data_IF_679395725208
#
_entry.id   IF_679395725208
#
_cell.length_a   1.000
_cell.length_b   1.000
_cell.length_c   1.000
_cell.angle_alpha   90.00
_cell.angle_beta   90.00
_cell.angle_gamma   90.00
#
_symmetry.space_group_name_H-M   'P 1'
#
loop_
_entity.id
_entity.type
_entity.pdbx_description
1 polymer ?
#
# COMPACT_ATOMS: atom_id res chain seq x y z
N UNK A 1 -7.74 7.88 14.26
CA UNK A 1 -8.18 9.05 13.44
C UNK A 1 -9.39 8.86 13.21
N UNK A 2 -10.43 9.17 13.10
CA UNK A 2 -11.67 8.62 12.73
C UNK A 2 -11.83 8.87 10.76
N UNK A 3 -11.05 10.12 10.33
CA UNK A 3 -10.98 9.44 8.92
C UNK A 3 -9.61 8.79 8.03
N UNK A 4 -8.59 8.65 9.14
CA UNK A 4 -7.84 7.32 8.57
C UNK A 4 -8.23 6.09 9.09
N UNK A 5 -9.17 6.01 10.75
CA UNK A 5 -8.67 4.51 11.32
C UNK A 5 -7.48 4.32 12.06
N UNK A 6 -6.25 4.23 11.44
CA UNK A 6 -5.25 3.87 12.56
C UNK A 6 -3.67 3.99 11.11
N UNK A 7 -3.12 4.47 12.15
CA UNK A 7 -1.75 4.19 11.34
C UNK A 7 -0.86 3.69 12.41
N UNK A 8 0.58 3.65 11.06
CA UNK A 8 1.76 3.06 12.36
C UNK A 8 2.49 3.96 13.38
N UNK A 9 2.63 3.40 14.42
CA UNK A 9 3.36 3.93 15.69
C UNK A 9 4.67 4.90 14.70
N UNK A 10 4.55 6.22 15.35
CA UNK A 10 6.53 6.55 14.50
C UNK A 10 7.20 6.19 15.43
N UNK A 11 8.60 6.83 14.49
CA UNK A 11 9.73 6.17 15.31
C UNK A 11 10.39 5.25 15.79
N UNK A 12 10.06 3.52 14.98
CA UNK A 12 10.07 2.73 15.25
C UNK A 12 10.97 1.97 14.85
N UNK A 13 11.71 1.11 15.19
CA UNK A 13 12.92 0.14 14.59
C UNK A 13 12.67 -1.09 15.51
N UNK A 14 12.01 -2.51 14.70
CA UNK A 14 11.61 -3.45 15.06
C UNK A 14 12.35 -4.68 14.15
N UNK A 15 13.05 -5.61 15.38
CA UNK A 15 13.69 -6.51 14.94
C UNK A 15 12.69 -8.17 14.89
N UNK A 16 12.13 -8.61 13.79
CA UNK A 16 11.43 -10.05 14.16
C UNK A 16 11.87 -11.05 12.94
N UNK A 17 11.92 -11.72 13.64
CA UNK A 17 12.28 -13.14 12.67
C UNK A 17 13.38 -12.83 11.50
N UNK A 18 14.76 -12.32 11.86
CA UNK A 18 15.73 -11.91 10.97
C UNK A 18 15.21 -10.94 10.52
N UNK A 19 14.06 -9.90 10.19
CA UNK A 19 13.56 -8.92 9.03
C UNK A 19 13.67 -7.48 10.28
N UNK A 20 14.75 -6.53 9.59
CA UNK A 20 14.68 -5.48 9.71
C UNK A 20 12.90 -4.94 9.77
N UNK A 21 11.90 -3.75 10.31
CA UNK A 21 10.96 -3.01 9.91
C UNK A 21 11.73 -1.57 10.79
N UNK A 22 11.59 -0.56 9.58
CA UNK A 22 11.85 0.91 10.14
C UNK A 22 10.51 1.57 10.15
N UNK A 23 10.09 2.21 11.27
CA UNK A 23 8.94 3.11 10.45
C UNK A 23 9.51 4.61 11.48
N UNK A 24 9.14 5.46 10.51
CA UNK A 24 10.15 7.29 10.68
C UNK A 24 8.71 7.40 11.57
N UNK A 25 8.80 9.06 11.62
CA UNK A 25 8.37 10.37 12.17
C UNK A 25 7.06 10.20 11.63
N UNK A 26 6.66 10.09 10.72
CA UNK A 26 5.77 9.77 9.89
C UNK A 26 5.08 9.05 9.63
N UNK A 27 5.05 8.27 10.58
CA UNK A 27 4.82 6.75 10.16
C UNK A 27 4.83 6.11 8.70
N UNK A 28 5.72 6.15 8.17
CA UNK A 28 5.29 5.57 7.16
C UNK A 28 7.12 4.14 7.31
N UNK A 29 6.55 3.33 6.55
CA UNK A 29 7.97 2.65 6.67
C UNK A 29 9.19 3.18 5.21
N UNK A 30 9.89 3.68 5.96
CA UNK A 30 10.93 4.22 5.05
C UNK A 30 12.06 5.03 6.24
N UNK A 31 13.37 5.65 5.76
CA UNK A 31 13.92 6.28 6.03
C UNK A 31 13.05 7.56 6.93
N UNK A 32 13.90 8.12 7.61
CA UNK A 32 13.47 9.57 8.09
C UNK A 32 13.62 10.38 7.34
N UNK A 33 12.17 11.29 6.99
CA UNK A 33 12.38 12.14 5.78
C UNK A 33 12.30 13.68 6.94
N UNK A 34 12.83 14.54 5.92
CA UNK A 34 12.28 16.25 6.03
C UNK A 34 10.93 16.54 5.40
N UNK A 35 10.05 17.45 5.21
CA UNK A 35 9.06 17.65 4.54
C UNK A 35 9.61 18.96 3.29
N UNK A 36 10.35 19.03 3.67
CA UNK A 36 10.79 19.97 2.83
C UNK A 36 12.20 18.99 1.61
N UNK A 37 11.35 18.54 0.47
CA UNK A 37 12.76 17.96 -0.76
C UNK A 37 14.03 18.44 -0.45
N UNK A 38 14.76 18.03 -0.19
CA UNK A 38 15.97 18.65 -0.71
C UNK A 38 16.19 18.63 -2.39
N UNK A 39 17.37 19.56 -2.02
CA UNK A 39 17.93 20.01 -3.67
C UNK A 39 18.48 18.74 -4.92
N UNK A 40 18.31 18.64 -5.75
CA UNK A 40 18.44 17.51 -6.35
C UNK A 40 18.06 15.81 -6.21
N UNK A 41 17.25 15.80 -5.61
CA UNK A 41 16.74 14.64 -5.07
C UNK A 41 15.26 14.63 -5.57
N UNK A 42 15.26 13.65 -6.09
CA UNK A 42 14.19 12.55 -6.88
C UNK A 42 13.10 12.26 -5.48
N UNK A 43 12.11 12.77 -5.04
CA UNK A 43 11.13 12.25 -4.30
C UNK A 43 9.87 11.19 -4.54
N UNK A 44 9.56 10.49 -4.26
CA UNK A 44 8.86 9.42 -4.87
C UNK A 44 7.94 8.77 -3.20
N UNK A 45 6.38 8.90 -3.79
CA UNK A 45 5.65 8.60 -2.98
C UNK A 45 4.52 7.45 -2.85
N UNK A 46 5.03 6.47 -2.37
CA UNK A 46 4.34 5.31 -2.51
C UNK A 46 3.21 5.06 -0.99
N UNK A 47 2.12 5.13 -1.56
CA UNK A 47 0.75 4.95 -1.23
C UNK A 47 0.30 3.42 -1.39
N UNK A 48 -0.03 2.35 -0.22
CA UNK A 48 -0.70 1.50 -0.39
C UNK A 48 -1.35 0.73 1.01
N UNK A 49 -1.62 -0.48 1.00
CA UNK A 49 -1.72 -1.26 1.76
C UNK A 49 -0.35 -1.96 2.40
N UNK A 50 -1.17 -3.43 2.75
CA UNK A 50 0.27 -4.55 3.31
C UNK A 50 0.98 -5.13 2.49
N UNK A 51 0.46 -4.26 1.47
CA UNK A 51 1.63 -5.46 0.08
C UNK A 51 2.75 -3.91 -0.34
N UNK A 52 2.44 -2.53 -0.23
CA UNK A 52 3.31 -1.65 -0.46
C UNK A 52 4.03 -1.76 1.31
N UNK A 53 3.47 -1.98 2.49
CA UNK A 53 3.65 -2.26 3.65
C UNK A 53 5.10 -3.57 3.48
N UNK A 54 4.90 -4.72 2.99
CA UNK A 54 5.34 -5.45 3.24
C UNK A 54 5.28 -6.29 4.80
N UNK A 55 4.63 -5.93 5.20
CA UNK A 55 4.11 -6.74 6.92
C UNK A 55 5.60 -7.05 7.98
N UNK A 56 5.50 -8.23 8.44
CA UNK A 56 6.53 -8.69 9.32
C UNK A 56 7.39 -9.09 8.77
N UNK A 57 7.30 -9.82 7.59
CA UNK A 57 7.55 -11.40 6.92
C UNK A 57 8.72 -10.21 5.66
N UNK A 58 8.75 -9.32 5.68
CA UNK A 58 9.13 -8.47 4.40
C UNK A 58 10.62 -7.93 5.32
N UNK A 59 11.68 -8.08 4.78
CA UNK A 59 12.85 -7.19 5.05
C UNK A 59 13.05 -5.73 4.45
N UNK A 60 13.01 -4.79 6.00
CA UNK A 60 13.04 -3.78 5.02
C UNK A 60 14.09 -3.23 3.64
N UNK A 61 14.89 -3.71 3.28
CA UNK A 61 15.96 -3.91 1.94
C UNK A 61 14.60 -4.31 0.92
N UNK A 62 14.10 -5.39 1.61
CA UNK A 62 13.25 -6.10 0.62
C UNK A 62 11.48 -5.32 0.40
N UNK A 63 11.39 -4.38 0.59
CA UNK A 63 10.16 -3.79 0.38
C UNK A 63 9.99 -3.28 -1.27
N UNK A 64 9.15 -2.98 -1.84
CA UNK A 64 8.71 -2.45 -2.93
C UNK A 64 9.42 -0.87 -3.11
N UNK A 65 9.36 -0.02 -1.69
CA UNK A 65 9.58 1.55 -1.73
C UNK A 65 10.85 1.17 -1.78
N UNK A 66 11.93 0.09 -0.55
CA UNK A 66 13.50 -0.02 -1.01
C UNK A 66 14.13 -0.54 -2.36
N UNK A 67 13.12 -1.13 -3.04
CA UNK A 67 14.05 -1.84 -3.98
C UNK A 67 13.58 -0.63 -5.26
N UNK A 68 12.75 0.70 -5.06
CA UNK A 68 12.54 1.34 -6.27
C UNK A 68 14.10 2.46 -5.40
N UNK A 69 13.89 2.84 -4.81
CA UNK A 69 15.34 3.57 -4.13
C UNK A 69 16.49 3.50 -4.51
N UNK A 70 16.71 1.97 -4.47
CA UNK A 70 18.23 1.43 -4.46
C UNK A 70 18.42 0.75 -6.04
N UNK A 71 17.37 0.75 -6.87
CA UNK A 71 17.34 0.48 -7.92
C UNK A 71 17.28 0.80 -9.76
N UNK A 72 16.63 2.65 -9.17
CA UNK A 72 16.19 3.33 -9.53
C UNK A 72 17.45 4.29 -10.05
N UNK A 73 17.78 4.80 -11.45
CA UNK A 73 18.98 5.13 -11.58
C UNK A 73 18.67 6.43 -12.37
N UNK A 74 18.31 8.01 -12.11
CA UNK A 74 18.04 8.70 -12.79
C UNK A 74 19.59 10.04 -12.91
N UNK A 75 20.12 10.28 -13.86
CA UNK A 75 21.26 11.31 -14.03
C UNK A 75 20.99 12.82 -13.81
N UNK A 76 19.14 12.91 -13.66
CA UNK A 76 19.02 14.74 -13.52
C UNK A 76 18.84 14.37 -11.43
N UNK A 77 19.59 13.66 -11.20
CA UNK A 77 19.04 13.37 -9.13
C UNK A 77 20.38 13.27 -8.76
N UNK A 78 21.04 13.68 -7.54
CA UNK A 78 21.80 12.64 -7.15
C UNK A 78 21.56 12.27 -5.89
N UNK A 79 20.08 12.32 -5.62
CA UNK A 79 19.70 11.37 -4.37
C UNK A 79 18.29 11.00 -5.26
N UNK A 80 17.58 9.88 -4.28
CA UNK A 80 16.22 9.52 -4.16
C UNK A 80 15.94 9.09 -3.67
N UNK A 81 14.40 9.50 -2.91
CA UNK A 81 13.71 9.21 -2.15
C UNK A 81 12.79 8.26 -2.14
N UNK A 82 12.26 7.18 -1.39
CA UNK A 82 10.82 6.88 -1.59
C UNK A 82 10.19 6.70 -0.18
N UNK A 83 9.16 7.35 -0.16
CA UNK A 83 8.70 7.75 1.27
C UNK A 83 7.54 6.45 0.69
N UNK A 84 7.15 5.58 1.78
CA UNK A 84 5.93 4.41 2.07
C UNK A 84 5.19 4.92 2.97
N UNK A 85 4.19 5.35 2.98
CA UNK A 85 2.90 5.55 3.53
C UNK A 85 2.08 4.28 3.49
N UNK A 86 1.93 3.54 3.92
CA UNK A 86 1.19 2.36 4.21
C UNK A 86 1.00 1.13 5.08
N UNK A 87 -0.55 0.74 5.17
CA UNK A 87 -0.34 -0.16 6.93
C UNK A 87 -1.66 -1.08 6.00
N UNK A 88 -1.56 -2.01 6.72
CA UNK A 88 -2.26 -3.62 7.12
C UNK A 88 -3.92 -3.28 6.59
N UNK A 89 -3.79 -3.49 5.53
CA UNK A 89 -6.02 -3.19 5.12
C UNK A 89 -6.28 -1.93 5.19
N UNK A 90 -5.44 -0.88 4.78
CA UNK A 90 -5.46 -0.03 4.04
C UNK A 90 -6.24 0.19 2.77
N UNK A 91 -7.30 0.66 2.29
CA UNK A 91 -8.02 1.38 1.09
C UNK A 91 -7.71 2.32 0.63
N UNK A 92 -8.33 2.82 -0.77
CA UNK A 92 -7.87 4.36 -0.44
C UNK A 92 -8.18 5.56 -0.01
N UNK A 93 -9.21 5.08 0.73
CA UNK A 93 -10.08 6.28 1.60
C UNK A 93 -9.07 6.47 2.88
N UNK A 94 -8.30 5.57 3.81
CA UNK A 94 -7.32 5.56 4.40
C UNK A 94 -5.83 6.37 3.71
N UNK A 95 -5.22 6.35 2.70
CA UNK A 95 -4.75 7.19 1.48
C UNK A 95 -5.06 7.72 1.34
N UNK A 96 -5.71 8.56 1.04
CA UNK A 96 -6.61 9.33 0.94
C UNK A 96 -6.48 10.41 2.21
N UNK A 97 -6.57 9.95 3.51
CA UNK A 97 -6.69 10.48 4.66
C UNK A 97 -5.44 11.07 4.96
N UNK A 98 -4.49 10.28 5.03
CA UNK A 98 -3.16 9.99 5.34
C UNK A 98 -2.61 11.97 4.54
N UNK A 99 -2.75 11.77 3.10
CA UNK A 99 -2.38 12.54 2.14
C UNK A 99 -2.98 13.86 2.28
N UNK A 100 -4.29 13.99 3.35
CA UNK A 100 -4.85 15.43 3.75
C UNK A 100 -4.72 15.86 4.72
N UNK A 101 -3.81 14.71 5.82
CA UNK A 101 -3.17 14.82 7.23
C UNK A 101 -1.44 15.61 6.46
N UNK A 102 -0.87 14.81 6.27
CA UNK A 102 0.35 14.82 6.01
C UNK A 102 1.17 16.03 4.42
N UNK A 103 -0.17 15.84 3.68
CA UNK A 103 0.77 16.26 2.87
C UNK A 103 1.45 15.50 1.60
N UNK A 104 2.19 15.59 0.31
CA UNK A 104 2.80 14.77 -0.51
C UNK A 104 4.53 15.14 -0.22
N UNK A 105 4.78 16.16 0.73
CA UNK A 105 6.43 15.70 0.90
C UNK A 105 7.16 16.57 -0.29
N UNK A 106 6.42 17.20 -0.75
CA UNK A 106 6.98 17.71 -2.55
C UNK A 106 7.59 16.50 -3.28
N UNK A 107 6.61 15.78 -3.04
CA UNK A 107 7.43 14.68 -4.08
C UNK A 107 6.94 14.53 -5.62
N UNK A 108 7.72 14.02 -6.40
CA UNK A 108 7.40 14.32 -8.04
C UNK A 108 6.47 13.60 -8.56
N UNK A 109 6.42 12.37 -8.01
CA UNK A 109 5.93 11.08 -8.48
C UNK A 109 5.17 10.53 -7.25
N UNK A 110 4.02 10.39 -7.20
CA UNK A 110 2.87 9.48 -6.31
C UNK A 110 2.38 8.50 -7.07
N UNK A 111 3.05 6.87 -6.39
CA UNK A 111 2.60 6.04 -6.42
C UNK A 111 1.27 5.50 -5.83
N UNK A 112 0.55 4.92 -6.07
CA UNK A 112 -0.77 4.47 -6.02
C UNK A 112 -1.08 2.89 -6.00
N UNK A 113 -0.30 2.07 -4.98
CA UNK A 113 -0.39 0.98 -5.02
C UNK A 113 -1.37 -0.01 -4.27
N UNK A 114 -1.99 -0.76 -5.40
CA UNK A 114 -3.83 -1.02 -4.94
C UNK A 114 -3.65 -2.48 -5.31
N UNK A 115 -4.42 -3.36 -4.79
CA UNK A 115 -4.89 -4.50 -5.23
C UNK A 115 -6.06 -4.81 -5.21
N UNK A 116 -6.82 -6.16 -5.94
CA UNK A 116 -8.33 -6.00 -6.36
C UNK A 116 -9.21 -6.00 -4.23
N UNK A 117 -8.94 -6.15 -3.99
CA UNK A 117 -9.76 -6.43 -2.87
C UNK A 117 -9.83 -4.36 -2.17
N UNK A 118 -9.06 -3.39 -2.79
CA UNK A 118 -8.82 -2.57 -2.41
C UNK A 118 -10.11 -2.01 -2.90
N UNK A 119 -10.74 -2.05 -4.35
CA UNK A 119 -12.05 -1.31 -4.67
C UNK A 119 -13.06 -1.51 -3.71
N UNK A 120 -13.38 -2.21 -2.81
CA UNK A 120 -14.32 -2.99 -2.07
C UNK A 120 -14.19 -2.59 -0.16
N UNK A 121 -12.58 -2.33 -0.17
CA UNK A 121 -12.39 -1.43 1.54
C UNK A 121 -13.15 -1.08 2.29
N UNK A 122 -13.44 -1.45 3.61
CA UNK A 122 -14.81 -1.28 4.29
C UNK A 122 -14.60 0.55 4.57
N UNK A 123 -15.13 1.21 5.43
CA UNK A 123 -14.65 2.57 5.91
C UNK A 123 -13.56 2.31 7.00
N UNK A 124 -12.62 3.33 6.86
CA UNK A 124 -11.45 3.62 7.98
C UNK A 124 -12.25 3.38 9.32
N UNK A 125 -11.37 2.39 9.86
CA UNK A 125 -12.16 2.65 11.57
C UNK A 125 -10.91 2.30 12.24
N UNK A 126 -10.74 2.21 13.74
CA UNK A 126 -9.92 2.36 14.27
C UNK A 126 -10.12 1.40 15.49
N UNK A 127 -11.54 0.72 15.35
CA UNK A 127 -12.05 -0.60 15.79
C UNK A 127 -11.24 -1.45 16.95
N UNK A 128 -10.60 -1.78 15.53
CA UNK A 128 -9.20 -3.23 15.05
C UNK A 128 -8.42 -3.03 16.00
N UNK A 129 -7.98 -1.20 16.67
CA UNK A 129 -6.01 -1.43 17.25
C UNK A 129 -6.94 -1.42 18.88
N UNK A 130 -5.87 -2.31 19.57
CA UNK A 130 -6.06 -2.88 20.85
C UNK A 130 -7.48 -3.91 20.72
N UNK A 131 -8.37 -4.27 19.76
CA UNK A 131 -9.46 -5.35 20.14
C UNK A 131 -9.23 -6.44 19.16
N UNK A 132 -7.99 -6.04 18.23
CA UNK A 132 -7.63 -7.39 17.05
C UNK A 132 -5.68 -7.34 16.95
N UNK A 133 -5.42 -8.80 17.34
CA UNK A 133 -3.89 -9.06 17.95
C UNK A 133 -3.51 -8.48 16.74
N UNK A 134 -3.36 -8.44 15.56
CA UNK A 134 -2.68 -8.35 14.26
C UNK A 134 -2.27 -6.62 14.62
N UNK A 135 -3.27 -5.89 15.18
CA UNK A 135 -3.52 -4.52 15.45
C UNK A 135 -3.32 -3.98 16.90
N UNK A 136 -2.18 -4.17 17.75
CA UNK A 136 -1.64 -4.09 18.70
C UNK A 136 -2.34 -2.33 18.83
N UNK A 137 -2.21 -1.55 20.16
CA UNK A 137 -2.21 -0.23 20.62
C UNK A 137 -1.53 0.00 21.47
N UNK A 138 -0.20 -1.20 21.83
CA UNK A 138 1.11 -0.99 22.84
C UNK A 138 1.65 -2.16 22.31
N UNK A 139 2.84 -1.94 22.26
CA UNK A 139 4.31 -2.97 22.57
C UNK A 139 4.12 -4.20 23.43
N UNK A 140 3.98 -5.47 23.66
CA UNK A 140 4.11 -6.10 24.38
C UNK A 140 5.17 -6.39 25.51
N UNK A 141 4.91 -6.26 26.60
CA UNK A 141 6.25 -6.16 27.60
C UNK A 141 7.18 -7.25 27.47
N UNK A 142 6.51 -8.09 27.25
CA UNK A 142 7.05 -9.86 27.47
C UNK A 142 6.96 -10.76 25.86
N UNK A 143 7.48 -11.57 25.34
CA UNK A 143 7.16 -12.36 24.36
C UNK A 143 6.46 -13.13 24.36
N UNK A 144 6.81 -13.88 25.27
CA UNK A 144 5.61 -15.00 26.18
C UNK A 144 3.92 -14.04 26.08
N UNK A 145 3.77 -12.87 26.66
CA UNK A 145 2.74 -12.44 27.05
C UNK A 145 1.94 -12.18 25.27
N UNK A 146 2.72 -12.14 24.14
CA UNK A 146 2.12 -12.08 22.98
C UNK A 146 2.03 -13.28 22.74
N UNK A 147 2.94 -14.59 23.07
CA UNK A 147 2.19 -16.12 22.64
C UNK A 147 0.93 -16.45 23.11
N UNK A 148 0.83 -15.80 24.45
CA UNK A 148 -0.05 -16.38 25.74
C UNK A 148 -1.38 -15.79 24.87
N UNK A 149 -1.75 -14.42 24.79
CA UNK A 149 -2.74 -13.49 23.54
C UNK A 149 -2.82 -14.34 22.11
N UNK A 150 -1.34 -14.66 21.77
CA UNK A 150 -1.88 -15.62 20.36
C UNK A 150 -2.59 -16.97 20.34
N UNK A 151 -2.72 -17.41 21.34
CA UNK A 151 -2.81 -19.02 21.92
C UNK A 151 -4.72 -18.98 22.86
N UNK A 152 -4.68 -18.25 23.22
CA UNK A 152 -5.80 -18.57 24.28
C UNK A 152 -7.10 -18.02 23.39
N UNK A 153 -7.75 -18.72 23.43
CA UNK A 153 -8.95 -17.93 22.83
C UNK A 153 -9.79 -16.85 23.60
N UNK A 154 -9.63 -15.69 22.91
CA UNK A 154 -9.97 -14.83 23.57
C UNK A 154 -11.90 -14.67 23.26
N UNK A 155 -13.01 -14.69 24.19
CA UNK A 155 -13.78 -14.74 23.83
C UNK A 155 -14.37 -13.67 22.82
N UNK A 156 -14.20 -13.19 21.57
CA UNK A 156 -14.74 -11.71 21.61
C UNK A 156 -16.50 -12.52 21.02
N UNK A 157 -17.26 -12.16 21.26
CA UNK A 157 -18.44 -11.68 21.05
C UNK A 157 -18.46 -11.34 19.85
N UNK A 158 -19.23 -11.24 18.87
CA UNK A 158 -19.43 -11.04 17.52
C UNK A 158 -20.72 -10.53 17.74
N UNK A 159 -21.02 -9.49 18.21
CA UNK A 159 -22.01 -8.57 17.72
C UNK A 159 -21.82 -7.54 16.50
N UNK A 160 -22.13 -8.01 15.62
CA UNK A 160 -22.45 -6.92 14.81
C UNK A 160 -23.88 -7.38 13.88
N UNK A 161 -24.69 -6.87 13.99
CA UNK A 161 -25.88 -7.33 12.89
C UNK A 161 -26.04 -5.18 12.34
N UNK A 162 -24.31 -5.19 11.89
CA UNK A 162 -25.06 -3.38 11.06
C UNK A 162 -25.11 -3.86 9.45
N UNK A 163 -25.76 -3.67 9.24
CA UNK A 163 -26.05 -3.68 7.84
C UNK A 163 -24.53 -3.19 6.86
N UNK A 164 -23.93 -4.64 6.95
CA UNK A 164 -22.72 -4.54 5.61
C UNK A 164 -23.01 -3.74 4.57
N UNK A 165 -22.27 -2.26 4.14
CA UNK A 165 -22.32 -1.86 2.85
C UNK A 165 -22.66 -2.32 1.91
N UNK A 166 -23.52 -2.10 0.69
CA UNK A 166 -23.67 -2.98 -0.21
C UNK A 166 -22.36 -2.38 -1.22
N UNK A 167 -22.14 -4.09 -1.88
CA UNK A 167 -20.27 -3.84 -2.56
C UNK A 167 -20.52 -2.50 -3.52
N UNK A 168 -21.41 -2.31 -4.36
CA UNK A 168 -21.58 -1.08 -4.90
C UNK A 168 -21.40 0.36 -4.70
N UNK A 169 -21.14 0.18 -3.16
CA UNK A 169 -21.51 1.89 -2.80
C UNK A 169 -19.61 1.99 -1.77
N UNK A 170 -19.43 0.60 -1.63
CA UNK A 170 -17.86 0.49 -0.87
C UNK A 170 -16.87 1.12 -2.60
N UNK A 171 -17.52 0.46 -3.77
CA UNK A 171 -16.53 0.53 -4.81
C UNK A 171 -16.78 2.24 -5.12
N UNK A 172 -17.64 2.69 -5.42
CA UNK A 172 -17.93 4.02 -5.43
C UNK A 172 -17.55 5.13 -4.94
N UNK A 173 -17.03 4.62 -3.40
CA UNK A 173 -16.49 5.53 -2.60
C UNK A 173 -15.25 5.61 -2.99
N UNK A 174 -14.88 4.16 -2.69
CA UNK A 174 -12.83 3.95 -2.99
C UNK A 174 -12.47 4.67 -4.49
N UNK A 175 -13.11 4.36 -5.45
CA UNK A 175 -13.11 5.41 -6.64
C UNK A 175 -13.07 6.66 -6.34
N UNK A 176 -14.02 6.93 -5.69
CA UNK A 176 -14.45 8.93 -5.51
C UNK A 176 -12.43 9.06 -4.57
N UNK A 177 -11.85 8.00 -4.08
CA UNK A 177 -10.95 8.65 -2.76
C UNK A 177 -10.13 8.55 -4.05
N UNK A 178 -9.60 7.95 -5.19
CA UNK A 178 -8.70 7.69 -6.12
C UNK A 178 -8.80 8.55 -6.32
N UNK A 179 -9.74 9.40 -7.38
CA UNK A 179 -10.12 10.46 -7.92
C UNK A 179 -9.32 11.69 -7.27
N UNK A 180 -9.83 12.10 -5.83
CA UNK A 180 -9.83 12.82 -4.82
C UNK A 180 -7.90 12.46 -4.98
N UNK A 181 -7.21 11.87 -4.76
CA UNK A 181 -5.85 11.66 -4.66
C UNK A 181 -5.23 12.20 -5.92
N UNK A 182 -5.98 11.89 -7.00
CA UNK A 182 -5.41 12.66 -8.19
C UNK A 182 -5.82 13.90 -8.16
N UNK A 183 -6.66 14.87 -7.80
CA UNK A 183 -6.49 15.69 -7.56
C UNK A 183 -5.55 16.88 -6.39
N UNK A 184 -5.72 15.76 -5.64
CA UNK A 184 -4.34 16.09 -4.70
C UNK A 184 -2.86 16.69 -5.29
N UNK A 185 -2.86 15.46 -6.32
CA UNK A 185 -0.93 15.20 -7.11
C UNK A 185 -1.17 16.47 -8.19
N UNK A 186 -2.39 16.51 -8.92
CA UNK A 186 -2.22 17.57 -9.79
C UNK A 186 -2.26 19.31 -9.11
N UNK A 187 -2.70 19.81 -8.16
CA UNK A 187 -2.84 20.73 -7.06
C UNK A 187 -1.42 21.01 -6.37
N UNK A 188 -0.74 20.06 -6.32
CA UNK A 188 0.53 19.51 -6.07
C UNK A 188 2.25 19.31 -7.21
N UNK A 189 1.58 19.62 -8.25
CA UNK A 189 2.66 19.17 -9.52
C UNK A 189 2.87 17.86 -9.58
N UNK A 190 2.64 16.89 -9.27
CA UNK A 190 2.89 15.33 -8.77
C UNK A 190 2.20 14.57 -9.95
N UNK A 191 3.17 13.92 -10.56
CA UNK A 191 3.05 12.56 -11.61
C UNK A 191 2.13 11.83 -10.88
N UNK A 192 1.05 11.14 -11.34
CA UNK A 192 0.38 9.94 -10.18
C UNK A 192 0.60 8.87 -11.39
N UNK A 193 1.01 7.61 -10.78
CA UNK A 193 1.01 6.67 -11.35
C UNK A 193 -0.23 5.36 -10.34
N UNK A 194 -0.62 4.46 -10.85
CA UNK A 194 -1.50 3.83 -10.69
C UNK A 194 -1.27 2.19 -10.77
N UNK A 195 -1.03 1.34 -10.09
CA UNK A 195 -0.94 -0.18 -10.14
C UNK A 195 -1.93 -0.76 -9.28
N UNK A 196 -2.39 -1.85 -9.95
CA UNK A 196 -2.93 -3.06 -9.29
C UNK A 196 -2.29 -4.50 -9.25
N UNK A 197 -2.09 -5.29 -8.31
CA UNK A 197 -1.53 -6.31 -8.07
C UNK A 197 -2.98 -7.32 -7.88
N UNK A 198 -3.28 -8.55 -8.49
CA UNK A 198 -4.06 -9.11 -8.73
C UNK A 198 -4.22 -10.25 -7.39
N UNK A 199 -5.40 -10.90 -6.98
CA UNK A 199 -5.32 -11.85 -5.74
C UNK A 199 -4.47 -12.89 -6.51
N UNK A 200 -4.86 -13.65 -5.87
CA UNK A 200 -3.74 -15.16 -6.09
C UNK A 200 -4.71 -15.89 -7.40
N UNK A 201 -5.96 -16.04 -6.95
CA UNK A 201 -6.92 -16.65 -7.10
C UNK A 201 -7.71 -15.86 -8.74
N UNK A 202 -7.13 -14.83 -8.58
CA UNK A 202 -7.31 -14.26 -10.18
C UNK A 202 -6.55 -14.56 -11.18
N UNK A 203 -5.30 -14.79 -10.84
CA UNK A 203 -4.01 -15.63 -11.67
C UNK A 203 -4.26 -16.60 -11.94
N UNK A 204 -4.44 -17.46 -11.06
CA UNK A 204 -4.41 -18.84 -11.42
C UNK A 204 -6.25 -19.13 -11.87
N UNK A 205 -7.36 -18.37 -12.05
CA UNK A 205 -8.39 -18.71 -12.50
C UNK A 205 -8.68 -17.56 -13.09
N UNK A 206 -9.94 -16.48 -12.90
CA UNK A 206 -10.20 -15.25 -13.12
C UNK A 206 -10.57 -14.19 -11.98
N UNK A 207 -10.54 -12.99 -12.64
CA UNK A 207 -11.41 -11.83 -11.72
C UNK A 207 -12.72 -12.33 -11.88
N UNK A 208 -13.51 -12.22 -11.05
CA UNK A 208 -14.95 -12.49 -10.51
C UNK A 208 -15.70 -11.17 -11.34
N UNK A 209 -17.05 -11.25 -11.83
CA UNK A 209 -17.53 -9.58 -12.81
C UNK A 209 -17.64 -8.97 -12.24
N UNK A 210 -17.90 -8.52 -10.55
CA UNK A 210 -17.75 -7.37 -10.06
C UNK A 210 -16.19 -6.63 -10.05
N UNK A 211 -15.35 -7.70 -9.74
CA UNK A 211 -14.03 -6.90 -9.95
C UNK A 211 -13.41 -6.51 -11.19
N UNK A 212 -13.44 -7.56 -12.53
CA UNK A 212 -13.78 -6.91 -13.71
C UNK A 212 -14.24 -5.32 -13.85
N UNK A 213 -15.42 -5.74 -13.35
CA UNK A 213 -16.40 -4.07 -13.42
C UNK A 213 -15.16 -2.87 -12.69
N UNK A 214 -14.65 -3.05 -11.52
CA UNK A 214 -14.18 -2.34 -10.84
C UNK A 214 -12.56 -2.14 -11.65
N UNK A 215 -12.48 -2.68 -12.04
CA UNK A 215 -10.75 -2.49 -12.85
C UNK A 215 -11.11 -1.79 -14.09
N UNK A 216 -12.38 -1.49 -14.98
CA UNK A 216 -13.00 -1.42 -16.23
C UNK A 216 -13.02 0.51 -15.94
N UNK A 217 -13.93 0.28 -14.77
CA UNK A 217 -13.97 1.95 -14.15
C UNK A 217 -12.84 2.13 -13.47
N UNK A 218 -11.85 2.31 -12.84
CA UNK A 218 -10.43 2.45 -13.12
C UNK A 218 -10.00 2.55 -14.50
N UNK A 219 -9.60 1.88 -15.12
CA UNK A 219 -9.36 2.09 -16.86
C UNK A 219 -9.58 3.25 -17.10
N UNK A 220 -10.90 3.21 -17.62
CA UNK A 220 -11.83 4.64 -17.82
C UNK A 220 -11.48 5.94 -17.32
N UNK A 221 -11.40 6.09 -16.03
CA UNK A 221 -10.99 6.86 -15.70
C UNK A 221 -9.49 7.06 -15.68
N UNK A 222 -8.35 6.41 -15.70
CA UNK A 222 -7.12 6.47 -15.76
C UNK A 222 -7.01 7.06 -17.25
N UNK A 223 -7.18 6.17 -18.05
CA UNK A 223 -7.20 6.66 -19.44
C UNK A 223 -7.93 8.10 -19.86
N UNK A 224 -8.92 8.74 -19.09
CA UNK A 224 -9.82 10.17 -19.52
C UNK A 224 -8.76 10.66 -18.69
N UNK A 225 -7.44 10.59 -17.75
CA UNK A 225 -6.65 11.53 -17.58
C UNK A 225 -5.58 11.38 -18.06
N UNK A 226 -5.13 10.32 -18.79
CA UNK A 226 -3.83 9.80 -19.14
C UNK A 226 -2.78 9.88 -17.95
N UNK A 227 -3.53 8.90 -16.37
CA UNK A 227 -2.57 8.71 -15.73
C UNK A 227 -2.25 7.27 -16.49
N UNK A 228 -1.02 6.79 -15.89
CA UNK A 228 -0.27 5.64 -16.47
C UNK A 228 -1.17 4.43 -15.04
N UNK A 229 -1.48 3.65 -16.06
CA UNK A 229 -2.32 2.28 -15.11
C UNK A 229 -1.37 0.89 -15.58
N UNK A 230 -0.80 0.36 -14.40
CA UNK A 230 -0.24 -1.13 -14.31
C UNK A 230 -1.13 -1.77 -13.72
N UNK A 231 -1.60 -2.86 -14.40
CA UNK A 231 -2.28 -3.94 -14.29
C UNK A 231 -0.80 -5.21 -14.25
N UNK A 232 -1.20 -5.77 -12.96
CA UNK A 232 0.10 -7.10 -13.01
C UNK A 232 -0.79 -8.36 -13.32
N UNK A 233 -1.99 -8.29 -13.30
CA UNK A 233 -2.54 -9.23 -13.83
C UNK A 233 -2.12 -10.79 -14.59
N UNK A 234 -1.49 -9.44 -15.83
CA UNK A 234 -1.12 -10.55 -17.09
C UNK A 234 0.19 -10.62 -17.20
N UNK A 235 1.07 -10.09 -16.16
CA UNK A 235 2.08 -10.55 -15.17
C UNK A 235 2.44 -11.44 -14.91
N UNK A 236 2.12 -11.67 -13.68
CA UNK A 236 1.55 -12.56 -12.91
C UNK A 236 1.21 -13.76 -13.42
N UNK A 237 0.59 -13.64 -14.04
CA UNK A 237 -0.29 -14.68 -15.38
C UNK A 237 1.23 -15.61 -15.75
N UNK A 238 2.58 -15.03 -16.37
CA UNK A 238 3.59 -15.40 -16.94
C UNK A 238 4.42 -16.13 -15.90
N UNK A 239 4.28 -16.32 -14.86
CA UNK A 239 4.95 -16.78 -13.70
C UNK A 239 4.70 -18.01 -13.43
N UNK A 240 5.52 -19.07 -13.54
CA UNK A 240 5.10 -20.28 -13.40
C UNK A 240 5.75 -21.24 -12.55
N UNK A 241 5.23 -21.87 -10.88
CA UNK A 241 3.72 -22.04 -10.87
C UNK A 241 3.60 -19.95 -10.03
N UNK A 242 2.74 -19.69 -10.57
CA UNK A 242 2.11 -18.77 -10.00
C UNK A 242 2.30 -18.33 -8.66
N UNK A 243 1.73 -19.43 -7.91
CA UNK A 243 2.01 -19.29 -6.10
C UNK A 243 3.72 -19.21 -5.89
N UNK A 244 4.27 -19.37 -6.71
CA UNK A 244 5.69 -18.85 -6.19
C UNK A 244 5.87 -17.51 -5.93
N UNK A 245 5.66 -16.71 -6.18
CA UNK A 245 5.78 -15.33 -5.72
C UNK A 245 4.49 -14.91 -4.58
N UNK A 246 3.50 -15.91 -4.13
CA UNK A 246 2.61 -15.26 -3.61
C UNK A 246 2.91 -16.19 -1.93
N UNK A 247 2.90 -15.28 -0.68
CA UNK A 247 2.95 -16.19 0.28
C UNK A 247 1.92 -16.50 0.89
N UNK A 248 0.64 -15.93 0.67
CA UNK A 248 -0.93 -16.58 0.76
C UNK A 248 -1.91 -16.16 -0.67
N UNK A 249 -3.20 -15.76 -0.51
CA UNK A 249 -4.50 -15.53 -1.47
C UNK A 249 -3.78 -14.03 -1.77
N UNK A 250 -2.93 -13.14 -1.16
CA UNK A 250 -3.07 -11.81 -1.68
C UNK A 250 -1.70 -11.08 -1.25
N UNK A 251 -0.71 -11.30 -0.51
CA UNK A 251 0.65 -10.78 0.08
C UNK A 251 1.52 -11.72 -0.86
N UNK A 252 2.26 -10.96 -1.35
CA UNK A 252 3.80 -11.12 -2.10
C UNK A 252 4.74 -11.32 -1.31
N UNK A 253 5.97 -11.81 -1.85
CA UNK A 253 6.70 -12.17 -1.17
C UNK A 253 7.66 -11.51 -1.92
N UNK A 254 9.59 -11.71 -1.33
CA UNK A 254 10.35 -10.71 -2.28
C UNK A 254 10.69 -10.42 -3.39
N UNK A 255 10.57 -11.73 -3.93
CA UNK A 255 10.48 -11.89 -5.55
C UNK A 255 9.66 -11.18 -6.39
N UNK A 256 8.39 -11.39 -5.92
CA UNK A 256 7.37 -10.71 -5.95
C UNK A 256 7.06 -9.26 -6.00
N UNK A 257 8.09 -8.67 -5.15
CA UNK A 257 7.94 -7.25 -4.78
C UNK A 257 9.40 -6.46 -5.98
N UNK A 258 9.63 -7.58 -6.44
CA UNK A 258 11.08 -7.38 -7.35
C UNK A 258 10.06 -7.09 -8.33
N UNK A 259 9.38 -7.90 -9.10
CA UNK A 259 8.67 -7.73 -10.04
C UNK A 259 7.76 -6.22 -10.10
N UNK A 260 7.15 -6.20 -9.44
CA UNK A 260 6.66 -4.80 -8.98
C UNK A 260 7.25 -3.79 -8.79
N UNK A 261 8.31 -3.73 -8.20
CA UNK A 261 9.48 -2.18 -7.86
C UNK A 261 9.92 -2.57 -9.33
N UNK A 262 10.63 -3.19 -9.96
CA UNK A 262 11.00 -3.18 -11.44
C UNK A 262 10.13 -3.01 -12.40
N UNK A 263 8.78 -3.33 -12.46
CA UNK A 263 8.10 -2.67 -13.68
C UNK A 263 7.51 -1.16 -12.80
N UNK A 264 7.52 -1.01 -12.02
CA UNK A 264 7.43 0.86 -11.41
C UNK A 264 8.90 1.12 -11.53
N UNK A 265 9.65 0.93 -12.07
CA UNK A 265 11.11 1.82 -12.23
C UNK A 265 11.13 2.44 -13.79
N UNK A 266 10.34 1.25 -14.31
CA UNK A 266 10.57 1.22 -16.27
C UNK A 266 9.46 2.20 -16.29
N UNK A 267 8.20 2.44 -15.74
CA UNK A 267 7.09 3.42 -15.93
C UNK A 267 7.60 5.07 -15.30
N UNK A 268 8.31 4.84 -14.02
CA UNK A 268 9.01 6.32 -13.69
C UNK A 268 9.80 6.74 -14.66
N UNK A 269 11.13 6.07 -15.17
CA UNK A 269 11.82 6.40 -15.88
C UNK A 269 11.10 6.58 -17.18
N UNK A 270 9.93 6.22 -17.65
CA UNK A 270 9.25 6.82 -19.03
C UNK A 270 8.39 8.32 -19.13
N UNK A 271 8.20 8.62 -17.44
CA UNK A 271 7.47 9.73 -16.99
C UNK A 271 8.64 11.19 -16.94
N UNK A 272 9.58 11.00 -16.37
CA UNK A 272 11.17 11.51 -16.00
C UNK A 272 11.78 11.70 -17.16
N UNK A 273 11.28 11.37 -18.53
CA UNK A 273 12.13 11.59 -19.41
C UNK A 273 11.45 12.74 -20.53
#
# INVERSE_FOLDING_TARGET
>A
DPEMGYILSPNQKVHRLNKQILINNYSMRSDSVVNKRPEKTLRIFLLGDSIANGGWWTDQEETISSLIQKNLKNSKYSQIEVLNASANSWGPRNQLAYLKRYGLFESQVVILLLNTDDFFSGVPSSEKVGNDINYPNHKPVLAISELFNRYLPSAHTTTDNSQKPKEKDLEKKNLTAIQDIYQLCQTNQAQLIIAVTPLLREVEQSSRDYEQRAKNRLTEFTQSKSIPLIDFLQRFKQINPPKSIYRDTIHIIPEGNQIVSQTLIEEIDKILK
#
